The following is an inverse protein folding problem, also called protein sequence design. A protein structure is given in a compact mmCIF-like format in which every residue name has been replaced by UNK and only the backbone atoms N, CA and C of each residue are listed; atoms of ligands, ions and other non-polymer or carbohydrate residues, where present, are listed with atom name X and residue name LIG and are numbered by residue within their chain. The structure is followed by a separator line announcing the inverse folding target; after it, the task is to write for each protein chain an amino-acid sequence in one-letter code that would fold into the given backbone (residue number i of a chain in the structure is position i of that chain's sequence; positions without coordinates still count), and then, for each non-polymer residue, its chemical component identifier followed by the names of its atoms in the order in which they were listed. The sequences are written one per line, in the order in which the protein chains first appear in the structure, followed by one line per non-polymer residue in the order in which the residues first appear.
data_IF_173842332670
#
_entry.id   IF_173842332670
#
_cell.length_a   1.000
_cell.length_b   1.000
_cell.length_c   1.000
_cell.angle_alpha   90.00
_cell.angle_beta   90.00
_cell.angle_gamma   90.00
#
_symmetry.space_group_name_H-M   'P 1'
#
loop_
_entity.id
_entity.type
_entity.pdbx_description
1 polymer ?
#
# COMPACT_ATOMS: atom_id res chain seq x y z
N UNK A 1 5.16 30.06 81.96
CA UNK A 1 4.97 29.49 80.76
C UNK A 1 4.03 29.74 79.66
N UNK A 2 4.68 30.21 78.42
CA UNK A 2 3.52 30.70 77.24
C UNK A 2 3.65 29.77 76.27
N UNK A 3 3.25 28.59 76.10
CA UNK A 3 3.09 27.69 74.87
C UNK A 3 2.66 28.37 73.89
N UNK A 4 3.26 28.53 72.62
CA UNK A 4 3.09 29.27 71.20
C UNK A 4 2.57 28.38 70.75
N UNK A 5 1.60 28.04 69.93
CA UNK A 5 0.79 27.29 68.99
C UNK A 5 1.32 27.52 67.40
N UNK A 6 2.70 27.32 66.45
CA UNK A 6 2.88 27.35 65.23
C UNK A 6 1.82 26.10 64.64
N UNK A 7 0.83 27.38 63.67
CA UNK A 7 -0.42 26.75 62.84
C UNK A 7 0.60 26.58 61.53
N UNK A 8 1.11 25.28 60.87
CA UNK A 8 1.34 25.43 59.44
C UNK A 8 0.46 25.08 58.43
N UNK A 9 0.36 26.22 58.17
CA UNK A 9 -0.86 25.79 56.98
C UNK A 9 -0.24 25.32 55.14
N UNK A 10 -0.80 24.14 55.21
CA UNK A 10 -0.16 23.36 54.14
C UNK A 10 -1.38 24.30 53.17
N UNK A 11 -0.35 24.98 52.30
CA UNK A 11 -1.45 25.55 50.58
C UNK A 11 -0.76 24.29 49.99
N UNK A 12 -1.99 23.40 49.30
CA UNK A 12 -2.15 22.40 48.55
C UNK A 12 -2.56 23.22 47.11
N UNK A 13 -1.36 23.23 46.38
CA UNK A 13 -1.57 23.66 44.97
C UNK A 13 -1.99 22.77 44.37
N UNK A 14 -3.46 22.62 44.03
CA UNK A 14 -4.12 22.12 43.36
C UNK A 14 -3.41 22.84 41.64
N UNK A 15 -3.15 22.09 41.08
CA UNK A 15 -2.35 21.89 39.77
C UNK A 15 -3.59 21.71 38.71
N UNK A 16 -4.22 23.11 38.43
CA UNK A 16 -5.31 22.53 37.60
C UNK A 16 -4.39 22.55 35.83
N UNK A 17 -5.30 20.71 35.88
CA UNK A 17 -4.59 20.74 34.43
C UNK A 17 -5.37 21.27 33.78
N UNK A 18 -5.29 22.20 33.01
CA UNK A 18 -5.37 22.86 31.60
C UNK A 18 -5.29 21.74 30.69
N UNK A 19 -6.81 21.36 30.36
CA UNK A 19 -6.88 20.20 29.06
C UNK A 19 -6.25 21.05 27.40
N UNK A 20 -5.32 20.14 27.25
CA UNK A 20 -4.66 20.52 26.24
C UNK A 20 -5.62 20.31 24.72
N UNK A 21 -5.86 21.90 24.27
CA UNK A 21 -6.24 21.96 23.25
C UNK A 21 -5.72 21.50 22.44
N UNK A 22 -4.61 21.94 22.38
CA UNK A 22 -4.09 21.48 20.90
C UNK A 22 -3.10 20.17 21.30
N UNK A 23 -2.78 19.27 20.54
CA UNK A 23 -1.64 18.12 20.33
C UNK A 23 -1.02 18.13 19.13
N UNK A 24 0.37 18.24 19.05
CA UNK A 24 1.52 18.64 18.43
C UNK A 24 2.24 17.13 17.93
N UNK A 25 2.27 16.89 16.46
CA UNK A 25 3.00 16.06 15.99
C UNK A 25 4.26 16.26 15.20
N UNK A 26 4.99 15.87 15.02
CA UNK A 26 6.67 16.00 14.70
C UNK A 26 7.10 14.40 14.39
N UNK A 27 7.39 14.49 12.94
CA UNK A 27 8.22 13.25 12.65
C UNK A 27 9.40 13.42 12.98
N UNK A 28 10.13 12.01 12.98
CA UNK A 28 11.23 11.68 13.98
C UNK A 28 11.48 12.37 15.29
N UNK A 29 10.73 12.78 16.43
CA UNK A 29 10.52 13.09 18.00
C UNK A 29 10.77 11.39 18.35
N UNK A 30 12.33 11.64 19.42
CA UNK A 30 12.78 10.84 20.23
C UNK A 30 12.59 11.11 21.75
N UNK A 31 12.68 10.26 22.56
CA UNK A 31 11.92 10.36 23.87
C UNK A 31 10.86 10.55 24.54
N UNK A 32 10.76 11.52 25.83
CA UNK A 32 9.17 11.67 26.66
C UNK A 32 8.75 12.37 25.50
N UNK A 33 7.28 12.03 24.89
CA UNK A 33 6.81 12.75 24.36
C UNK A 33 5.30 12.75 24.85
N UNK A 34 4.57 13.91 25.28
CA UNK A 34 3.63 14.90 25.53
C UNK A 34 2.79 15.47 24.78
N UNK A 35 2.90 15.63 23.92
CA UNK A 35 1.98 16.48 22.40
C UNK A 35 2.00 17.28 22.96
N UNK A 36 3.25 18.09 23.46
CA UNK A 36 3.11 20.15 23.21
C UNK A 36 4.35 20.16 22.16
N UNK A 37 3.86 21.56 22.31
CA UNK A 37 4.94 22.14 21.17
C UNK A 37 6.47 21.86 21.26
N UNK A 38 6.75 21.75 22.34
CA UNK A 38 8.53 21.17 23.01
C UNK A 38 8.48 20.06 23.57
N UNK A 39 7.55 19.15 23.08
CA UNK A 39 7.60 17.70 23.27
C UNK A 39 6.51 16.83 22.20
N UNK A 40 6.62 17.24 21.30
CA UNK A 40 5.10 16.69 20.07
C UNK A 40 5.28 15.10 20.25
N UNK A 41 3.98 14.53 19.81
CA UNK A 41 3.91 13.08 19.05
C UNK A 41 4.57 12.71 18.24
N UNK A 42 5.69 11.62 17.86
CA UNK A 42 6.37 11.25 17.12
C UNK A 42 5.89 10.73 15.83
N UNK A 43 4.30 9.83 15.83
CA UNK A 43 3.36 9.27 15.50
C UNK A 43 1.70 9.86 15.52
N UNK A 44 1.25 9.58 14.43
CA UNK A 44 -0.09 10.05 14.23
C UNK A 44 -0.60 9.34 15.26
N UNK A 45 -0.56 8.00 15.27
CA UNK A 45 -1.61 6.95 15.96
C UNK A 45 -1.52 7.32 17.72
N UNK A 46 -0.72 8.15 18.14
CA UNK A 46 -0.59 8.57 19.62
C UNK A 46 -1.33 9.85 19.65
N UNK A 47 -1.25 10.22 19.06
CA UNK A 47 -1.52 11.79 18.57
C UNK A 47 -3.37 11.71 18.34
N UNK A 48 -3.71 10.75 17.72
CA UNK A 48 -5.22 10.47 17.70
C UNK A 48 -5.72 9.95 18.33
N UNK A 49 -5.09 8.63 19.06
CA UNK A 49 -5.32 7.98 20.66
C UNK A 49 -6.01 9.02 21.49
N UNK A 50 -4.58 9.96 21.66
CA UNK A 50 -5.19 10.94 22.65
C UNK A 50 -6.20 12.03 22.31
N UNK A 51 -6.34 12.69 20.87
CA UNK A 51 -8.00 13.38 21.01
C UNK A 51 -8.61 12.85 20.88
N UNK A 52 -8.76 11.91 20.54
CA UNK A 52 -10.64 11.46 20.76
C UNK A 52 -10.76 10.48 21.80
N UNK A 53 -9.51 10.65 23.07
CA UNK A 53 -10.36 10.48 23.74
C UNK A 53 -10.44 11.67 25.14
N UNK A 54 -9.76 12.73 24.55
CA UNK A 54 -9.84 14.06 25.02
C UNK A 54 -11.50 14.74 25.69
N UNK A 55 -11.60 14.84 27.21
CA UNK A 55 -13.28 15.50 27.53
C UNK A 55 -13.15 16.90 27.99
N UNK A 56 -14.56 17.70 27.29
CA UNK A 56 -14.39 19.00 28.20
C UNK A 56 -15.19 19.67 26.91
N UNK A 57 -15.16 20.93 26.67
CA UNK A 57 -16.19 21.70 26.03
C UNK A 57 -15.59 22.15 24.62
N UNK A 58 -14.35 22.08 24.36
CA UNK A 58 -13.71 23.07 23.50
C UNK A 58 -12.92 22.02 22.32
N UNK A 59 -12.92 22.31 21.19
CA UNK A 59 -12.32 21.65 19.75
C UNK A 59 -10.85 21.18 20.21
N UNK A 60 -10.29 20.11 20.31
CA UNK A 60 -8.96 19.53 20.14
C UNK A 60 -8.47 19.73 18.81
N UNK A 61 -7.59 20.34 18.19
CA UNK A 61 -6.66 20.57 17.31
C UNK A 61 -5.45 19.16 16.96
N UNK A 62 -4.88 18.39 16.55
CA UNK A 62 -4.06 17.73 15.97
C UNK A 62 -3.53 18.90 15.16
N UNK A 63 -2.27 19.14 15.22
CA UNK A 63 -1.58 19.91 14.55
C UNK A 63 0.10 19.28 14.34
N UNK A 64 -0.49 18.72 12.52
CA UNK A 64 0.97 17.93 12.26
C UNK A 64 1.44 18.55 11.58
N UNK A 65 3.10 18.97 11.71
CA UNK A 65 4.21 19.03 11.02
C UNK A 65 4.38 18.46 9.60
N UNK A 66 4.65 19.62 8.89
CA UNK A 66 5.80 18.68 7.43
C UNK A 66 6.12 17.60 7.39
N UNK A 67 6.08 16.84 6.78
CA UNK A 67 6.94 15.33 6.63
C UNK A 67 6.80 14.18 6.41
N UNK A 68 7.56 12.92 6.56
CA UNK A 68 6.57 11.71 5.97
C UNK A 68 6.26 10.93 7.49
N UNK A 69 5.04 10.63 7.49
CA UNK A 69 5.21 9.52 8.49
C UNK A 69 4.36 8.34 8.26
N UNK A 70 5.31 7.38 7.80
CA UNK A 70 4.93 5.62 8.03
C UNK A 70 3.80 5.62 8.74
N UNK A 71 2.84 4.47 8.94
CA UNK A 71 2.16 3.87 9.72
C UNK A 71 1.95 2.75 9.58
N UNK A 72 2.25 2.30 10.91
CA UNK A 72 2.54 0.91 11.22
C UNK A 72 1.61 0.00 11.23
N UNK A 73 0.23 0.78 11.29
CA UNK A 73 -1.58 -0.32 11.24
C UNK A 73 -2.41 1.12 10.46
N UNK A 74 -3.25 0.79 10.04
CA UNK A 74 -4.36 1.75 9.48
C UNK A 74 -4.89 2.34 10.90
N UNK A 75 -5.36 3.35 10.63
CA UNK A 75 -5.68 4.47 11.93
C UNK A 75 -7.23 4.11 11.80
N UNK A 76 -7.72 3.75 12.98
CA UNK A 76 -9.37 3.75 13.23
C UNK A 76 -9.93 4.71 13.89
N UNK A 77 -11.14 5.39 13.76
CA UNK A 77 -12.44 5.91 14.32
C UNK A 77 -13.32 4.87 14.61
N UNK A 78 -13.90 4.23 15.80
CA UNK A 78 -14.87 3.62 15.44
C UNK A 78 -16.16 4.29 16.37
N UNK A 79 -15.79 5.43 16.97
CA UNK A 79 -17.00 6.00 17.29
C UNK A 79 -16.36 7.89 17.70
N UNK A 80 -17.98 8.14 17.62
CA UNK A 80 -17.30 9.91 17.34
C UNK A 80 -16.56 10.75 19.07
N UNK A 81 -15.49 11.19 18.73
CA UNK A 81 -14.96 11.80 20.08
C UNK A 81 -16.46 12.84 20.84
N UNK A 82 -16.52 13.02 22.28
CA UNK A 82 -16.85 14.00 22.79
C UNK A 82 -16.97 15.00 22.50
N UNK A 83 -15.59 16.11 21.75
CA UNK A 83 -15.42 17.11 21.82
C UNK A 83 -15.08 17.03 19.91
N UNK A 84 -15.70 18.50 19.50
CA UNK A 84 -14.94 18.39 17.74
C UNK A 84 -13.14 17.77 17.96
N UNK A 85 -12.99 16.76 17.38
CA UNK A 85 -11.82 16.78 16.61
C UNK A 85 -10.55 17.25 15.37
N UNK A 86 -10.18 18.07 15.49
CA UNK A 86 -9.29 18.67 13.98
C UNK A 86 -8.38 18.29 13.57
N UNK A 87 -8.05 17.27 12.80
CA UNK A 87 -6.55 16.81 12.19
C UNK A 87 -6.07 17.84 11.47
N UNK A 88 -5.43 18.36 11.16
CA UNK A 88 -4.64 19.03 10.43
C UNK A 88 -2.68 19.55 9.84
N UNK A 89 -2.57 19.69 8.59
CA UNK A 89 -1.20 19.71 8.64
C UNK A 89 -1.06 21.23 8.67
N UNK A 90 0.37 21.55 9.48
CA UNK A 90 1.26 22.98 9.33
C UNK A 90 1.98 22.98 8.80
N UNK A 91 1.93 24.01 7.79
CA UNK A 91 2.85 24.85 7.05
C UNK A 91 2.29 24.65 5.81
N UNK A 92 3.65 25.09 4.61
CA UNK A 92 3.15 24.83 3.41
C UNK A 92 3.17 23.67 2.81
N UNK A 93 4.14 22.65 3.01
CA UNK A 93 4.26 21.55 2.28
C UNK A 93 3.36 20.69 3.62
N UNK A 94 2.56 19.47 2.94
CA UNK A 94 1.09 19.24 3.51
C UNK A 94 2.31 18.08 4.17
N UNK A 95 1.84 17.48 4.75
CA UNK A 95 2.35 16.05 5.89
C UNK A 95 1.75 15.21 5.15
N UNK A 96 2.53 13.91 4.84
CA UNK A 96 2.64 13.11 4.25
C UNK A 96 2.55 11.60 5.14
N UNK A 97 0.89 10.74 4.81
CA UNK A 97 0.63 9.99 5.76
C UNK A 97 0.48 8.88 4.87
N UNK A 98 1.45 7.61 5.56
CA UNK A 98 2.02 6.56 4.05
C UNK A 98 1.92 5.29 4.87
N UNK A 99 1.58 4.38 4.19
CA UNK A 99 1.07 2.96 4.29
C UNK A 99 2.28 1.72 3.45
N UNK A 100 3.57 2.72 3.59
CA UNK A 100 4.58 2.08 2.46
C UNK A 100 5.48 2.15 3.72
N UNK A 101 6.45 0.80 3.52
CA UNK A 101 7.61 0.86 4.41
C UNK A 101 8.70 1.74 3.39
N UNK A 102 9.86 2.06 4.25
CA UNK A 102 10.99 2.70 3.44
C UNK A 102 11.91 2.11 2.96
N UNK A 103 12.60 2.02 1.92
CA UNK A 103 13.76 1.42 1.27
C UNK A 103 14.63 1.98 1.09
N UNK A 104 15.96 1.63 1.72
CA UNK A 104 17.00 2.66 2.18
C UNK A 104 18.31 2.09 0.97
N UNK A 105 18.32 0.69 2.05
CA UNK A 105 20.10 0.68 1.55
C UNK A 105 20.00 -0.55 0.22
N UNK A 106 20.02 -0.29 -0.24
CA UNK A 106 20.63 -0.65 -2.09
C UNK A 106 22.17 -1.28 -2.06
N UNK A 107 21.73 -2.23 -3.15
CA UNK A 107 23.23 -2.87 -3.76
C UNK A 107 22.81 -2.44 -5.36
N UNK A 108 24.18 -2.30 -6.01
CA UNK A 108 24.38 -2.24 -7.23
C UNK A 108 24.61 -3.82 -8.03
N UNK A 109 23.45 -4.40 -8.54
CA UNK A 109 24.09 -5.76 -9.51
C UNK A 109 25.27 -5.32 -10.20
N UNK A 110 25.50 -6.39 -10.86
CA UNK A 110 26.51 -6.59 -12.33
C UNK A 110 26.04 -6.14 -13.20
N UNK A 111 24.44 -6.74 -13.81
CA UNK A 111 24.01 -5.62 -15.10
C UNK A 111 23.80 -4.10 -14.61
N UNK A 112 23.80 -3.74 -13.50
CA UNK A 112 23.51 -2.08 -13.35
C UNK A 112 22.10 -1.68 -12.43
N UNK A 113 21.45 -2.70 -12.09
CA UNK A 113 20.48 -2.69 -11.64
C UNK A 113 20.64 -2.60 -9.99
N UNK A 114 19.76 -1.82 -9.17
CA UNK A 114 19.82 -1.92 -7.84
C UNK A 114 18.69 -3.00 -7.31
N UNK A 115 19.39 -3.24 -6.13
CA UNK A 115 18.58 -4.76 -5.35
C UNK A 115 18.67 -4.53 -3.75
N UNK A 116 17.97 -4.36 -3.23
CA UNK A 116 17.66 -4.76 -1.72
C UNK A 116 16.87 -5.75 -1.43
N UNK A 117 16.76 -5.76 -0.07
CA UNK A 117 15.99 -7.02 0.49
C UNK A 117 14.90 -6.69 1.69
N UNK A 118 13.65 -7.05 1.79
CA UNK A 118 12.66 -6.82 1.94
C UNK A 118 12.19 -8.04 3.06
N UNK A 119 12.68 -7.92 4.59
CA UNK A 119 12.44 -9.57 5.32
C UNK A 119 10.72 -9.67 5.49
N UNK A 120 10.06 -8.53 5.70
CA UNK A 120 8.73 -8.47 5.68
C UNK A 120 8.04 -10.07 4.61
N UNK A 121 8.52 -9.67 3.29
CA UNK A 121 8.76 -10.56 1.95
C UNK A 121 8.79 -12.32 2.49
N UNK A 122 10.23 -12.17 3.10
CA UNK A 122 10.76 -12.91 2.79
C UNK A 122 9.98 -14.21 4.16
N UNK A 123 9.74 -12.95 5.28
CA UNK A 123 9.56 -13.98 6.34
C UNK A 123 7.84 -14.30 6.61
N UNK A 124 7.22 -13.41 6.01
CA UNK A 124 5.33 -13.46 6.50
C UNK A 124 4.88 -13.37 4.93
N UNK A 125 5.50 -13.39 3.47
CA UNK A 125 5.18 -13.63 2.09
C UNK A 125 3.52 -12.71 1.98
N UNK A 126 4.58 -11.73 2.47
CA UNK A 126 3.99 -10.12 1.76
C UNK A 126 3.81 -9.57 0.34
N UNK A 127 3.02 -9.52 0.26
CA UNK A 127 2.79 -9.45 -1.80
C UNK A 127 2.87 -7.54 -1.41
N UNK A 128 4.06 -7.40 -2.32
CA UNK A 128 4.27 -6.29 -2.85
C UNK A 128 3.89 -5.95 -4.09
N UNK A 129 2.88 -4.94 -4.50
CA UNK A 129 2.42 -4.77 -6.11
C UNK A 129 2.45 -3.45 -6.40
N UNK A 130 3.18 -2.42 -5.75
CA UNK A 130 3.69 -0.76 -6.14
C UNK A 130 4.60 -0.82 -5.06
N UNK A 131 6.00 -0.13 -6.18
CA UNK A 131 6.73 0.37 -5.73
C UNK A 131 6.88 1.97 -6.10
N UNK A 132 7.20 3.29 -5.47
CA UNK A 132 7.20 4.01 -5.93
C UNK A 132 9.35 4.36 -5.30
N UNK A 133 9.64 5.32 -6.19
CA UNK A 133 11.17 5.64 -6.17
C UNK A 133 11.45 7.01 -6.45
N UNK A 134 11.62 7.50 -5.56
CA UNK A 134 11.64 9.53 -5.53
C UNK A 134 10.84 9.91 -5.90
N UNK A 135 9.42 9.53 -5.30
CA UNK A 135 8.25 10.00 -5.15
C UNK A 135 6.81 9.57 -6.82
N UNK A 136 8.04 9.43 -7.73
CA UNK A 136 7.28 8.48 -9.02
C UNK A 136 7.13 7.02 -9.02
N UNK A 137 6.04 6.88 -9.15
CA UNK A 137 5.24 5.11 -9.50
C UNK A 137 6.32 4.37 -10.09
N UNK A 138 6.86 3.19 -9.80
CA UNK A 138 7.77 2.53 -10.77
C UNK A 138 6.82 1.45 -11.01
N UNK A 139 7.54 1.29 -12.26
CA UNK A 139 6.75 0.71 -13.23
C UNK A 139 6.60 -1.34 -13.01
N UNK A 140 5.71 -2.36 -12.78
CA UNK A 140 6.19 -3.43 -12.30
C UNK A 140 7.08 -4.51 -13.85
N UNK A 141 8.05 -4.88 -13.52
CA UNK A 141 8.45 -5.04 -14.89
C UNK A 141 7.01 -5.98 -15.76
N UNK A 142 7.30 -5.96 -17.06
CA UNK A 142 5.94 -6.03 -17.62
C UNK A 142 6.73 -6.57 -19.33
N UNK A 143 5.97 -7.36 -19.67
CA UNK A 143 6.15 -7.49 -21.23
C UNK A 143 4.72 -7.48 -22.01
N UNK A 144 4.47 -6.68 -23.27
CA UNK A 144 5.78 -5.43 -24.09
C UNK A 144 6.09 -4.62 -22.84
N UNK A 145 6.86 -3.97 -23.34
CA UNK A 145 7.51 -2.67 -22.57
C UNK A 145 6.42 -1.36 -22.88
N UNK A 146 5.99 -1.53 -23.89
CA UNK A 146 5.06 -0.81 -24.01
C UNK A 146 4.11 -1.51 -25.13
N UNK A 147 2.78 -0.84 -25.40
CA UNK A 147 1.22 -1.74 -25.75
C UNK A 147 0.92 -2.48 -25.70
N UNK A 148 0.67 -3.76 -26.40
CA UNK A 148 0.20 -4.96 -25.73
C UNK A 148 -0.22 -6.21 -26.92
N UNK A 149 0.03 -7.42 -26.14
CA UNK A 149 -0.21 -8.33 -27.36
C UNK A 149 -1.34 -8.79 -27.27
N UNK A 150 -1.87 -9.51 -28.07
CA UNK A 150 -3.61 -9.57 -28.84
C UNK A 150 -3.99 -11.88 -28.66
N UNK A 151 -4.74 -11.36 -27.98
CA UNK A 151 -5.35 -12.90 -27.98
C UNK A 151 -5.58 -13.23 -29.33
N UNK A 152 -4.97 -14.01 -30.14
CA UNK A 152 -5.48 -15.29 -31.45
C UNK A 152 -6.97 -15.80 -30.79
N UNK A 153 -7.06 -16.47 -29.73
CA UNK A 153 -8.05 -17.59 -29.41
C UNK A 153 -8.03 -17.57 -27.99
N UNK A 154 -9.52 -17.81 -27.33
CA UNK A 154 -10.05 -18.11 -25.93
C UNK A 154 -10.76 -18.95 -26.39
N UNK A 155 -10.51 -19.77 -25.31
CA UNK A 155 -11.40 -21.21 -24.76
C UNK A 155 -11.85 -20.80 -23.32
N UNK A 156 -13.03 -21.81 -22.91
CA UNK A 156 -13.35 -21.59 -21.47
C UNK A 156 -13.70 -22.89 -21.07
N UNK A 157 -13.03 -23.67 -19.90
CA UNK A 157 -13.62 -24.65 -19.21
C UNK A 157 -14.11 -24.61 -18.03
N UNK A 158 -15.50 -24.65 -17.64
CA UNK A 158 -16.16 -24.28 -16.39
C UNK A 158 -16.12 -25.67 -15.60
N UNK A 159 -15.85 -25.26 -14.77
CA UNK A 159 -15.49 -26.97 -13.41
C UNK A 159 -16.79 -26.72 -12.47
N UNK A 160 -17.14 -25.35 -12.33
CA UNK A 160 -18.22 -24.60 -11.24
C UNK A 160 -18.76 -23.57 -12.02
N UNK A 161 -20.19 -23.79 -12.07
CA UNK A 161 -20.83 -22.86 -12.28
C UNK A 161 -21.32 -21.90 -11.37
N UNK A 162 -21.42 -22.48 -10.32
CA UNK A 162 -22.30 -21.37 -8.94
C UNK A 162 -23.48 -21.15 -8.81
N UNK A 163 -23.84 -19.72 -8.06
CA UNK A 163 -25.05 -19.27 -8.27
C UNK A 163 -25.50 -18.17 -8.89
N UNK A 164 -23.66 -17.67 -9.20
CA UNK A 164 -23.77 -15.99 -9.56
C UNK A 164 -23.75 -15.94 -11.30
N UNK A 165 -23.71 -14.68 -12.04
CA UNK A 165 -23.76 -14.19 -13.48
C UNK A 165 -22.63 -14.87 -14.27
N UNK A 166 -21.30 -14.94 -13.16
CA UNK A 166 -20.58 -15.84 -14.14
C UNK A 166 -20.02 -17.26 -13.67
N UNK A 167 -18.95 -18.17 -13.85
CA UNK A 167 -18.59 -19.07 -13.51
C UNK A 167 -18.19 -19.27 -12.08
N UNK A 168 -18.23 -19.70 -11.14
CA UNK A 168 -17.49 -19.59 -9.95
C UNK A 168 -16.11 -19.61 -9.75
N UNK A 169 -15.70 -21.49 -10.65
CA UNK A 169 -14.80 -21.44 -11.34
C UNK A 169 -14.39 -22.10 -12.27
N UNK A 170 -13.45 -21.54 -12.97
CA UNK A 170 -13.18 -22.05 -14.36
C UNK A 170 -11.67 -21.77 -14.87
N UNK A 171 -11.19 -22.96 -16.05
CA UNK A 171 -9.72 -22.70 -16.86
C UNK A 171 -9.91 -21.96 -17.84
N UNK A 172 -9.66 -20.93 -18.10
CA UNK A 172 -8.93 -20.06 -19.58
C UNK A 172 -8.10 -20.39 -20.15
N UNK A 173 -8.33 -20.98 -21.47
CA UNK A 173 -6.98 -21.78 -22.12
C UNK A 173 -7.20 -20.39 -23.40
N UNK A 174 -5.84 -19.66 -23.63
CA UNK A 174 -5.62 -18.77 -24.22
C UNK A 174 -4.85 -18.48 -25.40
N UNK A 175 -4.73 -18.42 -26.22
CA UNK A 175 -3.32 -18.65 -27.41
C UNK A 175 -3.34 -17.02 -27.59
N UNK A 176 -1.90 -16.81 -27.79
CA UNK A 176 -1.36 -15.64 -28.38
C UNK A 176 -0.39 -16.21 -29.62
N UNK A 177 0.27 -15.50 -30.02
CA UNK A 177 1.70 -15.70 -30.84
C UNK A 177 2.29 -16.09 -30.21
N UNK A 178 3.46 -17.09 -30.52
CA UNK A 178 4.27 -17.93 -30.38
C UNK A 178 5.53 -17.11 -29.75
N UNK A 179 6.09 -15.96 -30.96
CA UNK A 179 6.39 -14.87 -30.63
C UNK A 179 6.26 -13.79 -29.33
N UNK A 180 5.36 -13.96 -28.77
CA UNK A 180 4.93 -12.96 -27.85
C UNK A 180 4.96 -13.83 -26.44
N UNK A 181 5.34 -15.03 -26.11
CA UNK A 181 6.00 -15.69 -25.24
C UNK A 181 6.94 -16.24 -24.89
N UNK A 182 8.00 -15.97 -26.06
CA UNK A 182 9.06 -16.23 -25.94
C UNK A 182 9.90 -15.96 -24.47
N UNK A 183 10.00 -14.78 -23.95
CA UNK A 183 9.91 -14.15 -22.56
C UNK A 183 10.05 -15.39 -21.29
N UNK A 184 8.90 -16.58 -21.30
CA UNK A 184 8.46 -17.26 -20.91
C UNK A 184 9.39 -18.43 -20.90
N UNK A 185 9.74 -18.08 -21.90
CA UNK A 185 10.68 -19.58 -22.13
C UNK A 185 11.57 -19.90 -21.10
N UNK A 186 11.89 -21.13 -20.50
CA UNK A 186 12.98 -21.44 -19.34
C UNK A 186 12.59 -21.20 -17.66
N UNK A 187 11.43 -20.54 -17.82
CA UNK A 187 11.03 -20.11 -16.40
C UNK A 187 10.42 -21.55 -15.76
N UNK A 188 10.88 -21.76 -14.42
CA UNK A 188 10.30 -22.90 -13.59
C UNK A 188 8.77 -22.34 -12.95
N UNK A 189 8.30 -23.93 -13.08
CA UNK A 189 6.69 -23.33 -12.45
C UNK A 189 6.39 -22.76 -11.55
N UNK A 190 7.20 -22.87 -10.30
CA UNK A 190 7.15 -21.95 -9.35
C UNK A 190 7.30 -20.26 -9.91
N UNK A 191 8.45 -20.41 -10.54
CA UNK A 191 8.13 -18.64 -11.42
C UNK A 191 7.21 -18.23 -12.59
N UNK A 192 6.61 -19.53 -13.11
CA UNK A 192 5.46 -19.08 -13.68
C UNK A 192 4.08 -18.98 -12.66
N UNK A 193 3.88 -19.64 -11.91
CA UNK A 193 2.74 -19.31 -10.70
C UNK A 193 2.58 -17.83 -10.41
N UNK A 194 4.24 -17.22 -10.08
CA UNK A 194 4.21 -15.73 -10.02
C UNK A 194 3.80 -14.61 -11.14
N UNK A 195 3.73 -15.28 -12.33
CA UNK A 195 3.75 -14.27 -13.56
C UNK A 195 2.48 -13.73 -13.66
N UNK A 196 2.03 -12.73 -13.99
CA UNK A 196 0.28 -12.00 -13.76
C UNK A 196 0.03 -11.74 -14.88
N UNK A 197 -1.42 -11.98 -15.46
CA UNK A 197 -1.57 -11.47 -17.09
C UNK A 197 -2.99 -10.69 -16.81
N UNK A 198 -2.53 -9.82 -16.98
CA UNK A 198 -3.50 -8.49 -17.01
C UNK A 198 -4.35 -8.90 -18.65
N UNK A 199 -5.42 -9.10 -18.70
CA UNK A 199 -5.91 -9.26 -20.00
C UNK A 199 -7.20 -8.39 -20.46
N UNK A 200 -7.70 -7.20 -21.06
CA UNK A 200 -8.16 -6.10 -21.70
C UNK A 200 -9.41 -6.25 -22.40
N UNK A 201 -10.57 -5.85 -21.28
CA UNK A 201 -11.89 -6.17 -22.21
C UNK A 201 -12.33 -4.74 -22.56
N UNK A 202 -13.76 -4.77 -23.30
CA UNK A 202 -14.22 -3.69 -23.54
C UNK A 202 -14.17 -1.98 -22.41
N UNK A 203 -14.52 -3.19 -21.24
CA UNK A 203 -14.83 -1.87 -19.98
C UNK A 203 -13.97 -1.91 -18.80
N UNK A 204 -13.25 -3.42 -18.83
CA UNK A 204 -12.82 -3.86 -17.28
C UNK A 204 -11.60 -4.53 -17.96
N UNK A 205 -11.10 -5.21 -17.35
CA UNK A 205 -9.86 -6.35 -16.95
C UNK A 205 -9.54 -6.80 -16.24
N UNK A 206 -9.29 -8.16 -16.33
CA UNK A 206 -8.63 -9.65 -15.84
C UNK A 206 -7.43 -9.60 -15.46
N UNK A 207 -7.32 -9.57 -14.53
CA UNK A 207 -5.56 -9.85 -13.78
C UNK A 207 -5.87 -11.42 -13.36
N UNK A 208 -5.32 -12.62 -13.33
CA UNK A 208 -5.16 -13.29 -13.00
C UNK A 208 -3.44 -14.21 -12.98
N UNK A 209 -3.50 -15.07 -12.06
CA UNK A 209 -1.73 -15.66 -12.01
C UNK A 209 -1.46 -16.68 -13.38
N UNK A 210 -0.79 -16.89 -14.14
CA UNK A 210 -0.64 -17.82 -14.51
C UNK A 210 -0.81 -19.38 -13.75
N UNK A 211 -1.47 -20.09 -14.36
CA UNK A 211 -1.28 -21.73 -14.19
C UNK A 211 -0.29 -22.71 -14.81
N UNK A 212 -0.39 -22.59 -16.30
CA UNK A 212 0.76 -22.81 -17.15
C UNK A 212 0.85 -22.00 -18.35
N UNK A 213 2.24 -22.33 -18.94
CA UNK A 213 2.36 -21.90 -20.31
C UNK A 213 3.15 -22.97 -21.40
N UNK A 214 3.06 -22.91 -22.38
CA UNK A 214 3.14 -23.44 -23.51
C UNK A 214 3.85 -22.30 -24.34
N UNK A 215 5.18 -21.78 -24.11
CA UNK A 215 5.39 -20.88 -25.20
C UNK A 215 5.77 -21.09 -26.28
N UNK A 216 6.28 -22.21 -26.92
CA UNK A 216 6.64 -22.51 -27.98
C UNK A 216 5.35 -22.55 -28.44
N UNK A 217 4.01 -23.28 -28.78
CA UNK A 217 2.71 -22.95 -29.15
C UNK A 217 1.75 -21.50 -28.86
N UNK A 218 2.58 -20.69 -28.16
CA UNK A 218 1.91 -19.75 -27.63
C UNK A 218 0.38 -19.84 -26.97
N UNK A 219 0.32 -20.96 -26.23
CA UNK A 219 -0.77 -21.48 -25.29
C UNK A 219 -0.51 -20.76 -24.03
N UNK A 220 -1.07 -20.10 -23.21
CA UNK A 220 -1.31 -20.12 -21.49
C UNK A 220 -2.65 -20.35 -21.03
N UNK A 221 -2.33 -20.42 -19.54
CA UNK A 221 -3.71 -20.74 -18.74
C UNK A 221 -4.10 -20.20 -17.23
N UNK A 222 -5.35 -19.85 -17.42
CA UNK A 222 -5.93 -19.02 -16.04
C UNK A 222 -6.59 -19.98 -15.42
N UNK A 223 -6.35 -19.81 -14.04
CA UNK A 223 -7.62 -20.54 -13.22
C UNK A 223 -8.66 -19.41 -12.24
N UNK A 224 -9.38 -19.89 -11.62
CA UNK A 224 -10.49 -19.29 -11.10
C UNK A 224 -11.62 -18.34 -11.63
N UNK A 225 -12.11 -17.38 -11.11
CA UNK A 225 -13.76 -17.22 -11.62
C UNK A 225 -13.71 -17.27 -13.20
N UNK A 226 -14.59 -17.70 -14.01
CA UNK A 226 -15.00 -17.84 -15.29
C UNK A 226 -15.42 -16.45 -16.06
N UNK A 227 -15.26 -16.36 -17.01
CA UNK A 227 -15.29 -15.04 -17.84
C UNK A 227 -16.40 -14.45 -17.87
N UNK A 228 -16.83 -13.34 -17.69
CA UNK A 228 -18.03 -12.94 -17.31
C UNK A 228 -18.49 -12.74 -19.39
N UNK A 229 -20.16 -13.66 -19.40
CA UNK A 229 -20.50 -13.92 -20.59
C UNK A 229 -20.88 -12.92 -21.34
N UNK A 230 -20.67 -11.76 -21.09
CA UNK A 230 -21.45 -10.39 -21.78
C UNK A 230 -20.00 -9.28 -21.80
N UNK A 231 -18.51 -9.87 -21.32
CA UNK A 231 -17.55 -9.44 -21.91
C UNK A 231 -16.72 -10.04 -21.46
N UNK A 232 -16.42 -11.23 -22.58
CA UNK A 232 -15.66 -12.32 -22.42
C UNK A 232 -14.00 -12.04 -22.83
N UNK A 233 -12.74 -12.63 -22.48
CA UNK A 233 -11.69 -12.67 -23.23
C UNK A 233 -12.44 -13.25 -24.60
N UNK A 234 -11.44 -12.45 -25.85
CA UNK A 234 -11.46 -13.02 -27.06
C UNK A 234 -11.00 -12.89 -28.14
N UNK A 235 -10.64 -13.08 -29.37
CA UNK A 235 -9.38 -12.76 -30.19
C UNK A 235 -9.78 -11.18 -30.51
N UNK A 236 -8.46 -10.47 -30.24
CA UNK A 236 -8.33 -9.08 -30.42
C UNK A 236 -8.06 -8.29 -29.15
N UNK A 237 -9.06 -9.48 -27.54
CA UNK A 237 -8.32 -8.91 -26.38
C UNK A 237 -7.19 -8.55 -26.50
N UNK A 238 -6.91 -7.69 -25.79
CA UNK A 238 -5.50 -7.00 -25.84
C UNK A 238 -4.70 -7.30 -24.16
N UNK A 239 -3.39 -8.03 -23.82
CA UNK A 239 -2.67 -8.29 -22.90
C UNK A 239 -1.73 -8.19 -22.53
N UNK A 240 -1.40 -8.22 -20.67
CA UNK A 240 0.04 -7.84 -20.81
C UNK A 240 1.28 -9.61 -19.73
N UNK A 241 1.93 -9.53 -19.71
CA UNK A 241 2.50 -10.19 -18.55
C UNK A 241 3.17 -9.44 -18.02
N UNK A 242 3.11 -9.72 -16.92
CA UNK A 242 4.08 -8.78 -15.66
C UNK A 242 4.36 -9.95 -14.56
N UNK A 243 5.38 -9.16 -13.60
CA UNK A 243 5.78 -9.79 -11.69
C UNK A 243 6.63 -10.89 -12.52
N UNK A 244 7.67 -10.53 -13.49
CA UNK A 244 8.62 -11.92 -13.76
C UNK A 244 10.03 -10.88 -13.63
N UNK A 245 11.21 -11.87 -13.61
CA UNK A 245 12.55 -11.19 -13.69
C UNK A 245 13.22 -10.66 -15.29
N UNK A 246 12.78 -11.83 -16.02
CA UNK A 246 13.04 -11.48 -17.35
C UNK A 246 11.96 -10.52 -18.34
N UNK A 247 11.54 -9.62 -17.91
CA UNK A 247 10.72 -8.89 -17.96
C UNK A 247 11.50 -7.53 -17.49
N UNK A 248 12.50 -7.60 -16.85
CA UNK A 248 12.92 -6.22 -16.33
C UNK A 248 13.89 -5.62 -17.49
N UNK A 249 13.52 -5.22 -18.47
CA UNK A 249 14.24 -4.47 -19.64
C UNK A 249 14.30 -3.05 -19.64
N UNK A 250 13.24 -2.38 -19.35
CA UNK A 250 13.41 -0.76 -19.32
C UNK A 250 13.30 -0.13 -17.73
N UNK A 251 13.96 1.06 -17.86
CA UNK A 251 14.10 1.94 -16.44
C UNK A 251 13.32 2.52 -16.22
N UNK A 252 13.27 2.56 -14.70
CA UNK A 252 11.82 2.69 -13.71
C UNK A 252 10.93 1.13 -13.93
N UNK A 253 11.14 0.16 -14.33
CA UNK A 253 10.95 -1.72 -13.71
C UNK A 253 11.57 -1.76 -12.81
N UNK A 254 10.77 -2.51 -11.91
CA UNK A 254 10.85 -3.43 -10.60
C UNK A 254 10.64 -4.70 -10.52
N UNK A 255 10.90 -5.84 -10.14
CA UNK A 255 10.62 -6.82 -10.15
C UNK A 255 10.76 -7.38 -8.41
N UNK A 256 10.29 -8.10 -8.13
CA UNK A 256 10.01 -8.52 -6.23
C UNK A 256 10.16 -10.54 -6.12
N UNK A 257 11.14 -10.61 -5.86
CA UNK A 257 11.31 -12.69 -5.83
C UNK A 257 10.36 -12.52 -4.53
N UNK A 258 9.88 -13.61 -4.25
CA UNK A 258 9.61 -14.47 -3.25
C UNK A 258 10.34 -14.53 -1.92
N UNK A 259 11.94 -15.08 -2.53
CA UNK A 259 12.71 -14.40 -1.19
C UNK A 259 12.56 -13.37 -0.44
N UNK A 260 12.08 -12.07 -1.34
CA UNK A 260 12.52 -11.00 -0.50
C UNK A 260 13.10 -10.02 -1.01
N UNK A 261 14.30 -10.19 -2.11
CA UNK A 261 15.13 -9.52 -2.98
C UNK A 261 13.98 -8.58 -4.02
N UNK A 262 14.60 -7.86 -4.17
CA UNK A 262 13.79 -6.49 -4.57
C UNK A 262 14.43 -5.87 -5.64
N UNK A 263 14.50 -5.98 -7.11
CA UNK A 263 14.83 -5.29 -8.01
C UNK A 263 14.73 -4.33 -8.97
N UNK A 264 15.44 -3.08 -8.89
CA UNK A 264 14.75 -1.92 -9.88
C UNK A 264 15.85 -1.45 -10.93
N UNK A 265 15.59 -1.17 -12.18
CA UNK A 265 16.14 -0.57 -12.85
C UNK A 265 16.25 0.78 -12.63
N UNK A 266 17.29 1.52 -12.24
CA UNK A 266 17.12 3.07 -12.20
C UNK A 266 16.78 3.73 -13.48
N UNK A 267 16.45 4.72 -13.40
CA UNK A 267 15.92 6.25 -14.12
C UNK A 267 17.08 6.57 -14.58
N UNK A 268 17.28 6.64 -15.75
CA UNK A 268 18.38 8.11 -15.76
C UNK A 268 18.12 9.62 -14.81
N UNK A 269 19.50 9.46 -14.56
CA UNK A 269 19.55 10.78 -13.55
C UNK A 269 19.31 9.93 -12.01
N UNK A 270 19.17 9.13 -11.92
CA UNK A 270 18.97 8.72 -10.37
C UNK A 270 20.04 7.87 -9.80
N UNK A 271 20.08 8.66 -8.68
CA UNK A 271 21.60 8.18 -7.89
C UNK A 271 21.42 7.45 -6.38
N UNK A 272 21.90 6.11 -6.57
CA UNK A 272 21.34 5.21 -5.72
C UNK A 272 21.50 5.52 -3.99
N UNK A 273 22.87 6.33 -3.60
CA UNK A 273 23.08 7.15 -2.57
C UNK A 273 21.97 7.83 -1.61
N UNK A 274 21.32 8.50 -2.81
CA UNK A 274 20.25 9.40 -2.32
C UNK A 274 18.64 9.08 -2.71
N UNK A 275 18.85 7.91 -3.48
CA UNK A 275 17.59 7.45 -3.58
C UNK A 275 16.49 6.75 -2.55
N UNK A 276 15.61 7.43 -2.49
CA UNK A 276 14.30 6.58 -1.99
C UNK A 276 13.06 5.98 -2.02
N UNK A 277 13.08 4.92 -2.01
CA UNK A 277 11.86 3.78 -2.21
C UNK A 277 10.77 3.52 -1.49
N UNK A 278 9.28 3.76 -1.91
CA UNK A 278 8.22 2.92 -0.75
C UNK A 278 7.65 1.98 -1.15
N UNK A 279 7.67 1.13 -0.58
CA UNK A 279 6.85 -0.05 -1.22
C UNK A 279 5.49 -0.11 -0.08
N UNK A 280 4.39 0.29 -0.54
CA UNK A 280 3.11 0.09 -0.05
C UNK A 280 2.77 -1.63 0.88
N UNK A 281 2.24 -1.51 1.46
CA UNK A 281 2.03 -2.42 2.85
C UNK A 281 0.46 -2.36 3.28
N UNK A 282 0.28 -1.63 3.82
CA UNK A 282 -1.06 -1.14 4.05
C UNK A 282 -2.23 -0.76 3.15
N UNK A 283 -3.21 -1.77 2.99
CA UNK A 283 -4.13 -1.49 1.99
C UNK A 283 -5.12 -0.71 2.54
N UNK A 284 -4.98 0.02 3.80
CA UNK A 284 -6.26 0.87 4.38
C UNK A 284 -5.15 1.51 5.20
N UNK A 285 -5.16 3.45 4.92
CA UNK A 285 -4.66 4.16 5.99
C UNK A 285 -5.83 4.64 7.27
N UNK A 286 -6.76 4.63 6.71
CA UNK A 286 -7.45 5.53 7.59
C UNK A 286 -8.82 4.52 7.38
N UNK A 287 -9.20 4.13 8.22
CA UNK A 287 -11.20 3.63 9.04
C UNK A 287 -11.51 4.39 9.68
N UNK A 288 -13.17 4.81 9.23
CA UNK A 288 -14.14 5.40 10.09
C UNK A 288 -14.98 4.81 9.69
N UNK A 289 -15.43 4.21 11.04
CA UNK A 289 -16.78 3.06 10.99
C UNK A 289 -17.69 3.37 12.01
N UNK A 290 -18.83 3.71 12.25
CA UNK A 290 -19.85 3.91 13.04
C UNK A 290 -20.62 2.87 12.93
N UNK A 291 -21.38 2.78 13.79
CA UNK A 291 -22.82 1.68 14.01
C UNK A 291 -24.43 2.25 13.09
N UNK A 292 -24.88 0.87 12.89
CA UNK A 292 -26.24 1.18 12.09
C UNK A 292 -27.16 2.03 13.05
N UNK A 293 -27.31 3.83 12.50
CA UNK A 293 -28.06 4.38 13.22
C UNK A 293 -26.81 5.63 14.72
N UNK A 294 -25.94 4.90 14.56
CA UNK A 294 -24.78 6.09 15.44
C UNK A 294 -23.55 6.21 14.30
N UNK A 295 -23.50 6.93 13.74
CA UNK A 295 -22.88 7.19 12.27
C UNK A 295 -21.18 8.08 13.12
N UNK A 296 -20.27 8.47 13.19
CA UNK A 296 -19.17 8.59 13.52
C UNK A 296 -19.28 9.99 12.79
N UNK A 297 -19.27 11.54 14.11
CA UNK A 297 -19.25 12.50 13.77
C UNK A 297 -18.44 13.71 14.26
N UNK A 298 -18.05 14.59 14.21
CA UNK A 298 -16.54 16.05 14.65
C UNK A 298 -15.84 15.40 14.57
N UNK A 299 -15.28 15.05 13.39
CA UNK A 299 -13.78 14.54 12.74
C UNK A 299 -14.16 15.63 11.81
N UNK A 300 -12.84 16.34 11.31
CA UNK A 300 -12.21 17.27 10.28
C UNK A 300 -10.91 16.67 10.04
N UNK A 301 -10.55 16.42 8.82
CA UNK A 301 -9.33 16.33 8.32
C UNK A 301 -8.50 17.54 7.49
N UNK A 302 -7.88 18.14 7.48
CA UNK A 302 -7.54 19.07 6.48
C UNK A 302 -6.01 19.83 5.82
N UNK A 303 -5.53 19.96 5.01
CA UNK A 303 -4.14 20.13 4.72
C UNK A 303 -3.48 18.85 4.76
N UNK A 304 -4.07 17.32 4.67
CA UNK A 304 -2.89 16.49 4.82
C UNK A 304 -2.75 15.95 3.34
N UNK A 305 -1.97 14.72 2.85
CA UNK A 305 -1.70 13.86 2.23
C UNK A 305 -1.73 12.51 2.55
N UNK A 306 -2.75 11.78 2.03
CA UNK A 306 -2.99 10.33 2.24
C UNK A 306 -2.44 9.64 1.02
N UNK A 307 -0.92 9.04 0.99
CA UNK A 307 -0.16 8.20 -0.11
C UNK A 307 0.41 6.55 0.24
N UNK A 308 0.44 6.08 -0.73
CA UNK A 308 1.16 5.17 -0.66
C UNK A 308 0.25 3.78 0.06
N UNK A 309 -1.20 3.64 -0.10
CA UNK A 309 -1.94 2.49 0.42
C UNK A 309 -1.76 1.12 -1.32
N UNK A 310 -1.53 -0.02 -0.53
CA UNK A 310 -1.33 -0.94 -1.26
C UNK A 310 -2.77 -1.58 -1.57
N UNK A 311 -2.72 -2.57 -2.68
CA UNK A 311 -3.46 -3.37 -3.08
C UNK A 311 -2.84 -4.66 -3.04
N UNK A 312 -3.57 -5.55 -2.70
CA UNK A 312 -2.92 -6.90 -3.28
C UNK A 312 -4.10 -7.93 -3.86
N UNK A 313 -3.75 -8.32 -4.99
CA UNK A 313 -4.69 -9.27 -5.87
C UNK A 313 -5.04 -10.72 -5.45
N UNK A 314 -6.24 -11.01 -5.20
CA UNK A 314 -6.69 -12.44 -4.62
C UNK A 314 -5.94 -13.25 -5.68
N UNK A 315 -5.69 -14.55 -4.78
CA UNK A 315 -5.33 -15.39 -5.41
C UNK A 315 -6.12 -16.18 -6.92
N UNK A 316 -7.28 -16.14 -6.61
CA UNK A 316 -7.90 -16.01 -7.43
C UNK A 316 -8.17 -15.17 -8.74
N UNK A 317 -7.79 -14.32 -8.88
CA UNK A 317 -7.69 -12.81 -9.29
C UNK A 317 -8.60 -12.02 -9.45
N UNK A 318 -9.15 -11.10 -10.37
CA UNK A 318 -10.01 -9.88 -10.39
C UNK A 318 -10.73 -9.69 -11.88
#
# INVERSE_FOLDING_TARGET
MKRHLFLYLLSVCSSAIIAQNTIYVSPGTTGIQKGTSESPYGTIEEALKQGLNTTGNDTVHIRIQSGFYPLNQTLRIDKSPSVPVVIEGEGKDKPVISGAITLTSWEKTPEGWWKTHVDEVARYGLKIEQLYVNGNRATRARTPDTGWFFVEKADETIHYKGTGRSPEYATQRIQAKPEDMVSLQGLSEEELNEVMVMCYHKWDNTRKYLSMAIPDSGYFFLNGQGMKPWNPIQKGSRFILENYKQAMTAEGEWFMEPSGDLYYIPRKGEIIETSTAHAPVLNRLLTIKGEKGYPVKNITFRNLSFEHSGYVMPKTGN
#
